data_IF_648793437646
#
_entry.id   IF_648793437646
#
_cell.length_a   1.000
_cell.length_b   1.000
_cell.length_c   1.000
_cell.angle_alpha   90.00
_cell.angle_beta   90.00
_cell.angle_gamma   90.00
#
_symmetry.space_group_name_H-M   'P 1'
#
loop_
_entity.id
_entity.type
_entity.pdbx_description
1 polymer ?
#
# COMPACT_ATOMS: atom_id res chain seq x y z
N UNK A 1 -42.40 47.69 -37.84
CA UNK A 1 -40.51 47.82 -37.19
C UNK A 1 -40.77 47.04 -36.66
N UNK A 2 -40.95 45.26 -36.66
CA UNK A 2 -40.89 44.35 -35.80
C UNK A 2 -40.42 42.90 -36.27
N UNK A 3 -39.52 42.41 -37.07
CA UNK A 3 -39.10 41.54 -37.50
C UNK A 3 -37.40 40.98 -37.09
N UNK A 4 -36.49 41.95 -35.66
CA UNK A 4 -35.19 41.63 -35.69
C UNK A 4 -35.27 41.11 -33.93
N UNK A 5 -36.14 41.53 -33.10
CA UNK A 5 -36.44 41.08 -32.04
C UNK A 5 -36.06 39.50 -31.20
N UNK A 6 -36.80 38.42 -32.10
CA UNK A 6 -36.47 37.38 -32.44
C UNK A 6 -34.99 36.68 -32.16
N UNK A 7 -34.83 37.39 -33.10
CA UNK A 7 -33.00 37.30 -33.70
C UNK A 7 -31.71 37.34 -32.81
N UNK A 8 -32.43 38.57 -31.96
CA UNK A 8 -31.30 38.95 -30.84
C UNK A 8 -31.52 38.36 -29.63
N UNK A 9 -32.75 37.75 -29.53
CA UNK A 9 -32.97 36.90 -28.20
C UNK A 9 -32.71 34.98 -28.52
N UNK A 10 -32.54 34.97 -29.88
CA UNK A 10 -31.77 33.87 -29.87
C UNK A 10 -30.18 33.49 -29.94
N UNK A 11 -29.66 35.14 -30.31
CA UNK A 11 -28.02 35.15 -30.19
C UNK A 11 -27.92 35.15 -28.48
N UNK A 12 -28.26 35.93 -28.22
CA UNK A 12 -28.58 36.10 -27.03
C UNK A 12 -28.17 35.25 -25.88
N UNK A 13 -29.60 33.09 -26.13
CA UNK A 13 -28.91 32.24 -25.70
C UNK A 13 -27.77 31.35 -26.46
N UNK A 14 -27.94 32.11 -27.57
CA UNK A 14 -26.30 30.55 -28.20
C UNK A 14 -25.52 31.53 -27.12
N UNK A 15 -24.82 32.76 -26.74
CA UNK A 15 -23.82 33.04 -25.94
C UNK A 15 -24.16 33.14 -24.81
N UNK A 16 -24.89 32.55 -23.98
CA UNK A 16 -25.44 32.17 -22.22
C UNK A 16 -25.05 30.53 -22.81
N UNK A 17 -24.65 29.67 -23.66
CA UNK A 17 -24.45 28.49 -23.39
C UNK A 17 -23.16 28.27 -23.63
N UNK A 18 -22.51 28.93 -22.54
CA UNK A 18 -20.99 28.40 -21.97
C UNK A 18 -20.57 27.16 -22.80
N UNK A 19 -20.39 26.87 -23.56
CA UNK A 19 -19.51 25.53 -23.82
C UNK A 19 -18.01 25.75 -23.56
N UNK A 20 -17.93 25.36 -22.19
CA UNK A 20 -16.47 25.09 -21.80
C UNK A 20 -15.69 23.90 -22.34
N UNK A 21 -14.45 24.77 -22.76
CA UNK A 21 -14.29 23.63 -24.07
C UNK A 21 -13.82 22.72 -22.43
N UNK A 22 -13.14 21.11 -22.69
CA UNK A 22 -12.55 20.27 -21.71
C UNK A 22 -11.25 20.66 -21.94
N UNK A 23 -10.59 20.93 -20.71
CA UNK A 23 -9.13 21.13 -20.38
C UNK A 23 -8.40 20.12 -22.01
N UNK A 24 -7.39 20.31 -22.38
CA UNK A 24 -7.08 19.61 -22.95
C UNK A 24 -5.96 18.30 -22.34
N UNK A 25 -6.21 17.13 -22.66
CA UNK A 25 -5.82 16.21 -22.14
C UNK A 25 -4.22 16.17 -21.93
N UNK A 26 -3.92 16.11 -20.73
CA UNK A 26 -2.55 16.38 -20.67
C UNK A 26 -2.15 15.24 -20.97
N UNK A 27 -0.77 15.43 -21.68
CA UNK A 27 0.25 14.08 -21.98
C UNK A 27 0.48 13.09 -20.77
N UNK A 28 0.31 12.24 -20.34
CA UNK A 28 1.01 11.17 -19.43
C UNK A 28 2.22 11.41 -19.58
N UNK A 29 2.88 11.48 -18.09
CA UNK A 29 4.55 11.65 -18.28
C UNK A 29 4.79 10.35 -18.74
N UNK A 30 5.51 10.06 -19.63
CA UNK A 30 6.55 8.78 -20.41
C UNK A 30 7.14 8.37 -19.58
N UNK A 31 6.83 6.86 -19.06
CA UNK A 31 7.85 6.28 -17.49
C UNK A 31 9.09 5.52 -18.50
N UNK A 32 10.20 6.49 -17.77
CA UNK A 32 11.48 5.77 -18.79
C UNK A 32 11.71 4.38 -18.14
N UNK A 33 12.23 3.42 -18.51
CA UNK A 33 12.48 2.43 -18.25
C UNK A 33 13.58 2.44 -16.94
N UNK A 34 13.65 1.70 -15.72
CA UNK A 34 14.95 1.36 -15.14
C UNK A 34 16.12 0.97 -15.96
N UNK A 35 17.22 1.71 -15.60
CA UNK A 35 18.49 1.59 -16.17
C UNK A 35 18.99 0.46 -15.29
N UNK A 36 20.13 -0.53 -15.52
CA UNK A 36 20.83 -1.55 -15.10
C UNK A 36 21.12 -1.28 -13.69
N UNK A 37 20.81 -2.03 -12.91
CA UNK A 37 21.15 -2.21 -11.43
C UNK A 37 22.65 -1.96 -11.07
N UNK A 38 23.11 -1.24 -9.92
CA UNK A 38 24.77 -1.42 -9.32
C UNK A 38 24.55 -2.56 -9.24
N UNK A 39 25.71 -3.29 -9.13
CA UNK A 39 26.49 -4.05 -8.93
C UNK A 39 26.36 -4.86 -7.58
N UNK A 40 26.71 -3.51 -6.95
CA UNK A 40 26.06 -3.98 -5.38
C UNK A 40 24.56 -3.95 -4.77
N UNK A 41 23.99 -3.10 -5.38
CA UNK A 41 22.00 -3.57 -5.35
C UNK A 41 22.00 -5.22 -5.58
N UNK A 42 22.50 -5.77 -6.83
CA UNK A 42 22.27 -6.45 -7.37
C UNK A 42 23.43 -8.00 -6.14
N UNK A 43 24.19 -7.84 -5.67
CA UNK A 43 24.56 -8.65 -4.47
C UNK A 43 23.42 -8.48 -3.39
N UNK A 44 22.83 -7.25 -3.12
CA UNK A 44 21.82 -7.10 -1.85
C UNK A 44 20.46 -7.79 -2.43
N UNK A 45 20.10 -7.99 -3.49
CA UNK A 45 18.92 -8.55 -3.60
C UNK A 45 19.27 -10.14 -3.72
N UNK A 46 20.53 -10.83 -4.60
CA UNK A 46 20.25 -11.75 -4.37
C UNK A 46 20.58 -12.58 -2.75
N UNK A 47 21.36 -11.56 -2.18
CA UNK A 47 21.21 -11.88 -0.25
C UNK A 47 20.12 -12.27 0.04
N UNK A 48 19.24 -11.46 0.16
CA UNK A 48 17.81 -11.16 0.52
C UNK A 48 17.19 -12.02 -0.54
N UNK A 49 17.13 -12.84 -1.60
CA UNK A 49 16.69 -13.32 -2.13
C UNK A 49 16.97 -15.03 -1.62
N UNK A 50 18.07 -15.15 -1.14
CA UNK A 50 18.22 -16.35 -1.02
C UNK A 50 18.18 -16.95 0.67
N UNK A 51 18.38 -15.32 1.24
CA UNK A 51 18.10 -15.48 2.89
C UNK A 51 16.52 -15.44 3.33
N UNK A 52 15.29 -14.61 2.68
CA UNK A 52 13.91 -14.61 2.75
C UNK A 52 13.06 -15.51 3.63
N UNK A 53 13.85 -17.09 2.98
CA UNK A 53 12.48 -17.92 3.35
C UNK A 53 12.64 -18.14 4.45
N UNK A 54 14.37 -18.16 5.19
CA UNK A 54 15.07 -18.38 6.69
C UNK A 54 14.19 -17.63 7.97
N UNK A 55 13.67 -16.49 7.27
CA UNK A 55 12.99 -15.52 8.38
C UNK A 55 11.73 -15.39 8.67
N UNK A 56 11.11 -15.13 10.10
CA UNK A 56 9.76 -16.00 10.38
C UNK A 56 9.42 -14.79 11.14
N UNK A 57 8.05 -14.47 11.39
CA UNK A 57 7.63 -13.56 11.81
C UNK A 57 7.04 -14.56 13.39
N UNK A 58 6.65 -13.74 14.36
CA UNK A 58 6.52 -14.56 16.06
C UNK A 58 5.88 -13.22 16.17
N UNK A 59 4.84 -13.95 17.17
CA UNK A 59 3.56 -13.49 17.90
C UNK A 59 3.47 -13.72 18.84
N UNK A 60 3.83 -13.11 20.38
CA UNK A 60 3.99 -13.24 21.61
C UNK A 60 2.39 -13.24 22.06
N UNK A 61 1.61 -14.54 22.63
CA UNK A 61 0.56 -14.31 23.02
C UNK A 61 0.26 -14.84 24.12
N UNK A 62 -0.39 -13.55 25.26
CA UNK A 62 -1.07 -13.68 26.65
C UNK A 62 -2.20 -14.52 26.68
N UNK A 63 -2.44 -15.40 27.46
CA UNK A 63 -3.71 -16.12 27.55
C UNK A 63 -3.75 -15.42 28.84
N UNK A 64 -5.45 -14.67 28.81
CA UNK A 64 -6.40 -14.04 29.85
C UNK A 64 -7.39 -15.08 30.22
N UNK A 65 -7.67 -15.16 31.67
CA UNK A 65 -8.62 -15.54 31.88
C UNK A 65 -9.71 -14.95 32.17
N UNK A 66 -10.98 -14.31 32.12
CA UNK A 66 -11.82 -13.48 32.52
C UNK A 66 -11.86 -13.94 33.77
N UNK A 67 -11.75 -13.00 35.14
CA UNK A 67 -12.67 -13.22 36.72
C UNK A 67 -13.91 -13.78 36.80
N UNK A 68 -14.82 -13.07 35.74
CA UNK A 68 -16.46 -13.14 35.69
C UNK A 68 -16.79 -14.41 34.73
N UNK A 69 -16.31 -14.79 33.72
CA UNK A 69 -16.48 -15.82 33.10
C UNK A 69 -15.35 -16.96 32.29
N UNK A 70 -15.37 -17.86 32.59
CA UNK A 70 -14.03 -19.06 32.21
C UNK A 70 -13.85 -19.07 30.91
N UNK A 71 -13.79 -17.75 30.31
CA UNK A 71 -13.91 -17.89 28.55
C UNK A 71 -12.08 -16.99 28.74
N UNK A 72 -11.23 -18.03 28.02
CA UNK A 72 -10.39 -17.76 27.96
C UNK A 72 -9.46 -17.17 26.55
N UNK A 73 -9.55 -15.75 26.60
CA UNK A 73 -8.79 -14.95 25.31
C UNK A 73 -7.61 -15.02 25.11
N UNK A 74 -6.70 -15.09 24.34
CA UNK A 74 -5.53 -15.22 23.31
C UNK A 74 -5.62 -13.16 23.48
N UNK A 75 -4.42 -12.28 23.85
CA UNK A 75 -4.68 -11.50 23.56
C UNK A 75 -2.76 -11.85 23.42
N UNK A 76 -2.69 -10.93 21.76
CA UNK A 76 -1.23 -10.36 21.21
C UNK A 76 -0.58 -9.60 22.11
N UNK A 77 0.24 -9.75 22.79
CA UNK A 77 1.26 -8.77 23.44
C UNK A 77 2.66 -8.34 22.91
N UNK A 78 2.88 -8.44 21.74
CA UNK A 78 4.21 -8.50 21.27
C UNK A 78 4.34 -8.87 19.81
N UNK A 79 5.05 -8.76 18.97
CA UNK A 79 5.50 -8.67 18.05
C UNK A 79 7.07 -9.22 17.54
N UNK A 80 7.33 -9.67 16.61
CA UNK A 80 8.96 -9.73 16.10
C UNK A 80 9.50 -10.66 15.60
N UNK A 81 10.60 -10.43 14.86
CA UNK A 81 10.79 -11.49 14.06
C UNK A 81 12.20 -12.52 14.55
N UNK A 82 12.11 -13.61 13.83
CA UNK A 82 12.89 -14.85 13.94
C UNK A 82 13.29 -15.32 12.33
N UNK A 83 14.40 -16.55 13.07
CA UNK A 83 14.53 -17.53 11.98
C UNK A 83 14.86 -19.41 12.48
N UNK A 84 14.73 -19.76 10.96
CA UNK A 84 15.16 -21.48 11.15
C UNK A 84 16.76 -21.47 11.49
N UNK A 85 16.76 -22.42 12.25
CA UNK A 85 18.24 -22.45 12.77
C UNK A 85 18.85 -23.68 12.28
N UNK A 86 17.84 -24.83 12.33
CA UNK A 86 18.23 -25.93 11.37
C UNK A 86 17.18 -26.82 11.05
N UNK A 87 17.19 -27.83 10.32
CA UNK A 87 15.98 -28.83 10.00
C UNK A 87 15.33 -29.24 10.77
N UNK A 88 15.19 -29.34 12.35
CA UNK A 88 14.22 -30.08 12.96
C UNK A 88 13.51 -29.22 13.29
N UNK A 89 13.35 -27.84 12.92
CA UNK A 89 12.71 -27.14 12.92
C UNK A 89 13.01 -25.98 14.46
N UNK A 90 14.23 -25.86 15.09
CA UNK A 90 14.46 -24.93 16.00
C UNK A 90 14.78 -23.45 15.29
N UNK A 91 13.58 -22.45 15.90
CA UNK A 91 13.26 -21.16 15.84
C UNK A 91 14.30 -20.31 16.58
N UNK A 92 15.23 -19.41 16.22
CA UNK A 92 16.20 -18.40 17.34
C UNK A 92 15.28 -16.78 17.22
N UNK A 93 14.96 -16.09 18.34
CA UNK A 93 14.33 -14.82 17.95
C UNK A 93 14.80 -14.40 19.59
N UNK A 94 15.26 -13.18 19.61
CA UNK A 94 15.70 -12.64 20.87
C UNK A 94 14.65 -12.54 22.13
N UNK A 95 15.00 -12.59 23.24
CA UNK A 95 14.40 -12.83 24.30
C UNK A 95 13.64 -12.09 24.81
N UNK A 96 13.53 -11.17 24.69
CA UNK A 96 12.58 -9.73 24.87
C UNK A 96 11.82 -9.85 23.73
N UNK A 97 11.47 -10.31 23.00
CA UNK A 97 10.11 -10.62 22.27
C UNK A 97 9.30 -11.71 22.42
N UNK A 98 9.67 -12.78 23.45
CA UNK A 98 8.57 -14.19 23.72
C UNK A 98 8.87 -13.87 25.15
N UNK A 99 9.13 -12.72 26.09
CA UNK A 99 8.62 -12.28 27.82
C UNK A 99 7.16 -12.01 27.86
#
# INVERSE_FOLDING_TARGET
>A
MHRSLPLLLAALWLSASGVQAAPAPVPGRAVAPRGELAPDEKANIELFQRSNKSVCFVTNIVVRQDVFSLNVMEIPQGAGSCFVWDDKGHIVTNFHVIQ
#
